data_IF_937885341277
#
_entry.id   IF_937885341277
#
_cell.length_a   1.000
_cell.length_b   1.000
_cell.length_c   1.000
_cell.angle_alpha   90.00
_cell.angle_beta   90.00
_cell.angle_gamma   90.00
#
_symmetry.space_group_name_H-M   'P 1'
#
loop_
_entity.id
_entity.type
_entity.pdbx_description
1 polymer ?
#
# COMPACT_ATOMS: atom_id res chain seq x y z
N UNK A 1 -5.79 -19.78 -23.75
CA UNK A 1 -6.15 -21.00 -22.33
C UNK A 1 -5.47 -21.11 -21.60
N UNK A 2 -4.16 -21.13 -21.75
CA UNK A 2 -2.83 -21.88 -21.05
C UNK A 2 -2.08 -20.45 -20.14
N UNK A 3 -2.68 -19.40 -20.57
CA UNK A 3 -2.13 -18.33 -18.95
C UNK A 3 -3.19 -17.95 -18.32
N UNK A 4 -4.35 -18.51 -18.41
CA UNK A 4 -5.52 -17.78 -17.59
C UNK A 4 -5.42 -19.09 -16.35
N UNK A 5 -5.00 -20.36 -16.80
CA UNK A 5 -4.15 -21.59 -15.46
C UNK A 5 -3.18 -21.33 -14.98
N UNK A 6 -2.29 -20.74 -15.53
CA UNK A 6 -1.33 -19.97 -14.38
C UNK A 6 -1.69 -19.05 -13.79
N UNK A 7 -2.56 -18.01 -13.97
CA UNK A 7 -3.14 -16.81 -13.15
C UNK A 7 -3.63 -17.63 -11.60
N UNK A 8 -4.51 -18.84 -12.01
CA UNK A 8 -5.05 -19.58 -10.88
C UNK A 8 -3.73 -20.28 -10.23
N UNK A 9 -2.83 -21.24 -10.68
CA UNK A 9 -2.22 -21.67 -9.85
C UNK A 9 -1.27 -20.35 -9.17
N UNK A 10 -0.81 -19.27 -9.80
CA UNK A 10 -0.24 -18.61 -8.67
C UNK A 10 -1.28 -17.88 -7.63
N UNK A 11 -2.29 -17.51 -8.06
CA UNK A 11 -3.55 -17.14 -6.68
C UNK A 11 -3.52 -18.13 -5.75
N UNK A 12 -3.71 -19.84 -6.64
CA UNK A 12 -4.06 -20.78 -5.16
C UNK A 12 -1.84 -20.87 -4.49
N UNK A 13 -1.06 -20.02 -4.90
CA UNK A 13 -0.16 -19.86 -4.10
C UNK A 13 0.18 -19.04 -2.80
N UNK A 14 -0.71 -18.09 -2.58
CA UNK A 14 -1.27 -17.17 -1.56
C UNK A 14 -2.13 -17.59 -0.24
N UNK A 15 -1.82 -19.36 0.28
CA UNK A 15 -1.86 -19.60 1.11
C UNK A 15 -0.64 -19.10 1.91
N UNK A 16 -1.00 -17.79 2.49
CA UNK A 16 0.47 -17.42 3.36
C UNK A 16 0.04 -18.44 4.55
N UNK A 17 1.31 -19.13 5.14
CA UNK A 17 1.00 -20.03 6.01
C UNK A 17 0.94 -19.47 7.27
N UNK A 18 -0.74 -20.01 8.07
CA UNK A 18 -1.65 -19.23 8.92
C UNK A 18 0.17 -19.59 9.93
N UNK A 19 0.21 -18.33 10.41
CA UNK A 19 1.11 -18.45 12.35
C UNK A 19 -0.15 -19.16 12.91
N UNK A 20 0.13 -20.27 12.36
CA UNK A 20 -0.47 -21.36 13.88
C UNK A 20 0.04 -21.67 15.13
N UNK A 21 -0.72 -21.07 15.99
CA UNK A 21 -0.21 -20.22 17.06
C UNK A 21 -1.32 -21.37 18.36
N UNK A 22 -0.68 -22.65 18.61
CA UNK A 22 -1.45 -23.20 19.38
C UNK A 22 -0.26 -23.74 20.54
N UNK A 23 -1.34 -23.81 21.79
CA UNK A 23 -0.73 -23.94 22.86
C UNK A 23 -0.97 -25.26 23.49
N UNK A 24 -0.20 -25.92 24.11
CA UNK A 24 0.13 -27.63 24.40
C UNK A 24 0.31 -27.72 26.45
N UNK A 25 -0.21 -28.69 26.89
CA UNK A 25 -0.16 -28.83 28.16
C UNK A 25 0.68 -30.16 28.32
N UNK A 26 1.76 -30.52 29.01
CA UNK A 26 2.25 -31.42 29.33
C UNK A 26 2.54 -31.52 31.10
N UNK A 27 3.02 -33.09 31.66
CA UNK A 27 2.99 -32.96 32.56
C UNK A 27 4.16 -33.35 33.14
N UNK A 28 4.19 -33.40 34.36
CA UNK A 28 6.25 -33.93 34.64
C UNK A 28 6.10 -34.88 34.73
N UNK A 29 5.34 -36.37 34.60
CA UNK A 29 5.13 -37.60 34.64
C UNK A 29 4.55 -38.28 32.99
N UNK A 30 5.09 -39.19 32.73
CA UNK A 30 4.56 -39.75 31.36
C UNK A 30 3.36 -40.24 32.19
N UNK A 31 2.04 -40.74 30.96
CA UNK A 31 1.12 -41.17 31.13
C UNK A 31 0.15 -40.81 32.15
N UNK A 32 -0.36 -38.87 32.21
CA UNK A 32 -0.76 -38.39 33.29
C UNK A 32 -2.22 -38.99 33.82
N UNK A 33 -2.08 -39.14 34.72
CA UNK A 33 -3.55 -39.77 35.48
C UNK A 33 -4.81 -38.94 35.01
N UNK A 34 -4.95 -37.84 34.73
CA UNK A 34 -5.84 -36.41 33.97
C UNK A 34 -5.77 -36.01 32.86
N UNK A 35 -6.94 -35.44 32.81
CA UNK A 35 -7.23 -34.43 31.72
C UNK A 35 -7.58 -33.17 31.65
N UNK A 36 -7.85 -32.33 31.07
CA UNK A 36 -7.65 -30.83 30.90
C UNK A 36 -9.02 -30.64 30.84
N UNK A 37 -9.84 -30.07 31.46
CA UNK A 37 -11.45 -29.93 31.26
C UNK A 37 -11.89 -28.86 32.60
N UNK A 38 -12.81 -28.49 32.50
CA UNK A 38 -12.92 -27.36 30.99
C UNK A 38 -11.95 -26.12 31.06
N UNK A 39 -12.18 -26.01 30.00
CA UNK A 39 -10.56 -25.00 29.64
C UNK A 39 -10.78 -23.72 28.72
N UNK A 40 -11.20 -22.97 28.97
CA UNK A 40 -11.13 -21.45 28.37
C UNK A 40 -9.90 -20.83 27.89
N UNK A 41 -9.47 -20.26 26.88
CA UNK A 41 -8.37 -19.56 26.23
C UNK A 41 -9.00 -18.24 25.95
N UNK A 42 -8.83 -17.29 26.96
CA UNK A 42 -9.64 -15.76 26.51
C UNK A 42 -8.20 -14.79 25.99
N UNK A 43 -8.23 -14.53 24.89
CA UNK A 43 -7.46 -13.06 24.68
C UNK A 43 -7.98 -11.99 24.37
N UNK A 44 -7.81 -10.68 25.05
CA UNK A 44 -8.52 -9.48 25.11
C UNK A 44 -7.52 -8.26 24.02
N UNK A 45 -8.65 -8.31 22.48
CA UNK A 45 -7.42 -7.73 21.63
C UNK A 45 -7.76 -5.97 21.86
N UNK A 46 -7.15 -5.43 21.62
CA UNK A 46 -7.38 -3.44 21.77
C UNK A 46 -6.79 -3.46 20.09
N UNK A 47 -7.23 -1.70 20.18
CA UNK A 47 -6.63 -1.11 18.88
C UNK A 47 -5.23 -1.09 18.97
N UNK A 48 -5.12 -1.67 17.59
CA UNK A 48 -3.43 -1.82 17.53
C UNK A 48 -2.64 -3.57 17.80
N UNK A 49 -1.44 -3.37 17.73
CA UNK A 49 -0.65 -4.18 17.60
C UNK A 49 0.25 -4.54 18.65
N UNK A 50 0.18 -4.13 19.92
CA UNK A 50 0.60 -4.33 21.16
C UNK A 50 0.64 -5.64 21.49
N UNK A 51 1.19 -5.84 22.93
CA UNK A 51 0.68 -7.14 23.83
C UNK A 51 -0.35 -7.55 24.37
N UNK A 52 -0.96 -8.68 23.87
CA UNK A 52 -1.89 -8.65 24.28
C UNK A 52 -2.39 -9.81 25.19
N UNK A 53 -3.77 -9.21 26.29
CA UNK A 53 -3.97 -10.08 27.64
C UNK A 53 -4.45 -11.52 27.30
N UNK A 54 -4.00 -12.76 27.54
CA UNK A 54 -4.34 -13.60 27.85
C UNK A 54 -4.40 -14.34 29.23
N UNK A 55 -6.15 -14.86 29.34
CA UNK A 55 -6.28 -15.40 30.28
C UNK A 55 -6.80 -17.29 29.79
N UNK A 56 -5.58 -17.98 30.59
CA UNK A 56 -5.75 -19.27 30.22
C UNK A 56 -6.39 -19.80 31.69
N UNK A 57 -8.17 -20.40 31.79
CA UNK A 57 -8.89 -20.94 32.88
C UNK A 57 -8.92 -22.43 32.44
N UNK A 58 -8.79 -23.08 33.38
CA UNK A 58 -8.64 -24.68 33.54
C UNK A 58 -8.91 -25.18 35.09
N UNK A 59 -9.50 -26.66 34.72
CA UNK A 59 -8.83 -27.80 35.99
C UNK A 59 -8.55 -28.43 35.16
N UNK A 60 -8.02 -30.04 36.13
CA UNK A 60 -7.92 -30.89 35.86
C UNK A 60 -9.04 -32.32 35.78
N UNK A 61 -9.02 -33.16 35.49
CA UNK A 61 -10.14 -34.25 35.47
C UNK A 61 -8.90 -35.64 35.75
N UNK A 62 -9.91 -36.26 36.79
CA UNK A 62 -9.18 -37.77 36.76
C UNK A 62 -9.26 -38.30 35.38
N UNK A 63 -8.34 -39.06 34.44
CA UNK A 63 -8.61 -39.80 33.17
C UNK A 63 -9.62 -40.67 33.85
N UNK A 64 -10.75 -41.14 33.11
CA UNK A 64 -12.01 -42.39 33.29
C UNK A 64 -11.30 -43.41 33.26
N UNK A 65 -10.09 -43.82 32.87
CA UNK A 65 -9.25 -45.17 32.29
C UNK A 65 -8.39 -45.32 33.33
N UNK A 66 -8.35 -44.50 34.36
CA UNK A 66 -7.12 -45.08 35.61
C UNK A 66 -7.51 -44.51 36.85
N UNK A 67 -7.54 -45.50 37.42
CA UNK A 67 -7.76 -45.92 39.22
C UNK A 67 -6.97 -44.88 40.08
N UNK A 68 -7.14 -44.03 40.51
CA UNK A 68 -6.52 -43.20 41.44
C UNK A 68 -5.09 -43.50 42.02
N UNK A 69 -4.48 -42.12 41.23
CA UNK A 69 -2.95 -42.62 41.54
C UNK A 69 -2.86 -40.95 42.21
N UNK A 70 -1.87 -40.90 42.90
CA UNK A 70 -1.35 -39.55 43.15
C UNK A 70 -1.32 -38.25 42.02
N UNK A 71 -2.30 -37.59 42.10
CA UNK A 71 -2.04 -36.56 41.19
C UNK A 71 -1.07 -35.56 40.80
N UNK A 72 -0.08 -35.38 42.23
CA UNK A 72 0.89 -34.77 42.67
C UNK A 72 1.87 -34.43 41.94
N UNK A 73 1.78 -33.34 40.94
CA UNK A 73 3.05 -33.67 40.05
C UNK A 73 2.77 -32.03 39.52
N UNK A 74 3.72 -31.24 39.11
CA UNK A 74 3.64 -30.20 38.03
C UNK A 74 3.37 -30.24 36.93
N UNK A 75 2.26 -28.90 36.61
CA UNK A 75 1.79 -28.94 35.07
C UNK A 75 2.72 -28.00 34.14
N UNK A 76 3.52 -28.02 33.21
CA UNK A 76 3.59 -27.53 32.07
C UNK A 76 2.38 -26.78 31.18
N UNK A 77 2.27 -25.66 30.61
CA UNK A 77 2.01 -25.03 29.42
C UNK A 77 2.91 -24.49 28.57
N UNK A 78 3.36 -25.05 27.56
CA UNK A 78 4.33 -24.39 26.01
C UNK A 78 3.28 -23.34 25.35
N UNK A 79 3.24 -22.16 25.32
CA UNK A 79 2.81 -21.50 24.79
C UNK A 79 3.53 -20.92 23.17
N UNK A 80 3.12 -20.67 22.10
CA UNK A 80 3.00 -20.02 21.10
C UNK A 80 3.14 -18.50 21.37
N UNK A 81 4.68 -18.07 21.00
CA UNK A 81 4.93 -16.44 21.63
C UNK A 81 5.65 -16.42 22.62
N UNK A 82 5.93 -14.69 22.98
CA UNK A 82 6.90 -14.25 23.99
C UNK A 82 6.12 -14.22 25.30
N UNK A 83 6.19 -13.80 26.37
CA UNK A 83 5.38 -13.62 27.20
C UNK A 83 6.22 -12.38 27.90
N UNK A 84 5.70 -11.26 28.32
CA UNK A 84 5.86 -9.99 28.82
C UNK A 84 5.30 -9.07 29.46
N UNK A 85 4.82 -9.76 30.86
CA UNK A 85 4.42 -9.10 31.67
C UNK A 85 4.48 -10.57 32.84
N UNK A 86 5.98 -10.07 33.64
CA UNK A 86 6.56 -10.70 34.41
C UNK A 86 6.29 -9.90 35.35
N UNK A 87 5.80 -10.99 36.91
CA UNK A 87 5.60 -10.14 37.86
C UNK A 87 6.62 -9.45 38.77
N UNK A 88 6.60 -7.95 38.76
CA UNK A 88 8.00 -7.58 39.38
C UNK A 88 8.08 -7.80 40.50
N UNK A 89 9.50 -7.92 40.93
CA UNK A 89 10.31 -8.64 42.16
C UNK A 89 10.28 -9.87 42.69
N UNK A 90 9.88 -10.69 41.62
CA UNK A 90 9.56 -12.14 41.63
C UNK A 90 10.91 -12.75 41.17
N UNK A 91 11.59 -13.38 41.92
CA UNK A 91 12.46 -14.53 41.23
C UNK A 91 12.58 -15.13 40.06
N UNK A 92 12.86 -14.98 39.12
CA UNK A 92 12.68 -16.47 37.98
C UNK A 92 13.28 -17.71 38.54
N UNK A 93 12.64 -18.83 37.93
CA UNK A 93 13.65 -20.33 38.35
C UNK A 93 14.41 -20.63 37.59
N UNK A 94 15.65 -20.57 38.07
CA UNK A 94 16.81 -21.20 37.61
C UNK A 94 17.01 -22.27 36.98
N UNK A 95 15.88 -23.20 37.88
CA UNK A 95 15.85 -24.89 37.42
C UNK A 95 15.27 -24.61 35.95
N UNK A 96 14.36 -23.99 35.79
CA UNK A 96 13.51 -23.86 34.49
C UNK A 96 14.25 -23.40 33.53
N UNK A 97 15.65 -22.76 33.64
CA UNK A 97 16.15 -22.01 32.94
C UNK A 97 17.36 -23.03 32.42
N UNK A 98 18.35 -23.47 33.65
CA UNK A 98 19.17 -24.92 33.08
C UNK A 98 18.09 -25.41 32.21
N UNK A 99 16.55 -26.28 32.76
CA UNK A 99 16.31 -27.19 31.95
C UNK A 99 15.96 -26.90 30.33
N UNK A 100 15.78 -25.88 30.08
CA UNK A 100 16.01 -25.34 28.39
C UNK A 100 16.83 -24.89 27.97
N UNK A 101 17.99 -24.54 28.63
CA UNK A 101 19.62 -24.36 27.75
C UNK A 101 19.83 -25.62 27.52
N UNK A 102 19.79 -26.14 28.14
CA UNK A 102 20.51 -28.56 27.94
C UNK A 102 19.95 -28.83 27.44
N UNK A 103 18.24 -28.12 26.61
CA UNK A 103 18.06 -28.91 25.43
C UNK A 103 18.37 -27.93 23.70
N UNK A 104 19.46 -27.29 24.61
CA UNK A 104 19.71 -26.31 22.72
C UNK A 104 19.14 -25.36 22.89
N UNK A 105 18.31 -24.33 23.40
CA UNK A 105 17.07 -23.65 23.37
C UNK A 105 18.16 -22.28 23.86
N UNK A 106 17.96 -21.34 23.28
CA UNK A 106 18.94 -19.69 24.16
C UNK A 106 17.16 -19.54 24.42
N UNK A 107 17.65 -18.65 25.53
CA UNK A 107 17.00 -18.13 26.28
C UNK A 107 16.53 -16.31 26.10
N UNK A 108 15.38 -15.57 25.98
CA UNK A 108 15.63 -14.50 26.20
C UNK A 108 14.42 -13.66 26.64
N UNK A 109 13.70 -14.29 27.75
CA UNK A 109 12.86 -13.51 28.72
C UNK A 109 12.72 -14.89 30.09
N UNK A 110 13.07 -14.62 31.24
CA UNK A 110 12.49 -15.15 32.46
C UNK A 110 11.66 -14.31 33.38
N UNK A 111 10.66 -15.01 34.14
CA UNK A 111 10.08 -14.36 34.93
C UNK A 111 8.90 -15.29 36.04
N UNK A 112 8.08 -14.38 36.34
CA UNK A 112 6.60 -15.13 36.48
C UNK A 112 5.51 -14.33 36.65
N UNK A 113 4.65 -15.10 36.04
CA UNK A 113 3.21 -14.68 35.28
C UNK A 113 2.40 -15.04 36.61
N UNK A 114 1.22 -14.00 36.73
CA UNK A 114 0.03 -14.31 37.61
C UNK A 114 -0.70 -15.92 37.85
N UNK A 115 -0.29 -16.20 38.57
CA UNK A 115 -1.21 -17.54 38.69
C UNK A 115 -2.94 -16.87 39.56
N UNK A 116 -4.14 -17.33 39.28
CA UNK A 116 -5.22 -17.77 40.08
C UNK A 116 -5.64 -18.99 40.84
N UNK A 117 -6.84 -18.76 41.56
CA UNK A 117 -7.48 -20.06 41.42
C UNK A 117 -8.91 -19.21 41.91
N UNK A 118 -10.29 -19.45 40.62
CA UNK A 118 -11.63 -18.80 41.01
C UNK A 118 -12.51 -20.10 41.50
N UNK A 119 -13.07 -19.77 42.90
CA UNK A 119 -13.85 -21.02 43.63
C UNK A 119 -15.53 -20.37 42.67
N UNK A 120 -16.14 -22.08 42.26
CA UNK A 120 -17.19 -21.74 41.24
C UNK A 120 -18.26 -21.70 42.05
N UNK A 121 -18.06 -22.09 43.14
CA UNK A 121 -19.11 -22.29 44.42
C UNK A 121 -19.19 -20.59 44.98
N UNK A 122 -18.35 -20.33 45.44
CA UNK A 122 -18.38 -18.97 46.44
C UNK A 122 -18.04 -17.46 45.48
N UNK A 123 -19.30 -16.99 44.55
CA UNK A 123 -19.19 -15.74 43.83
C UNK A 123 -18.34 -15.72 42.92
N UNK A 124 -17.24 -16.37 42.88
CA UNK A 124 -16.37 -16.76 41.76
C UNK A 124 -15.37 -15.86 41.90
N UNK A 125 -15.18 -15.57 43.19
CA UNK A 125 -14.06 -14.48 43.60
C UNK A 125 -12.59 -15.38 43.60
N UNK A 126 -11.89 -14.44 43.09
CA UNK A 126 -10.63 -14.80 42.54
C UNK A 126 -9.52 -14.81 43.38
N UNK A 127 -8.91 -16.11 43.99
CA UNK A 127 -7.60 -15.98 44.89
C UNK A 127 -6.19 -15.96 44.50
N UNK A 128 -5.33 -14.84 43.90
CA UNK A 128 -3.81 -15.01 44.04
C UNK A 128 -3.19 -16.41 44.38
N UNK A 129 -2.37 -16.67 43.88
CA UNK A 129 -1.42 -18.05 43.89
C UNK A 129 -0.04 -17.23 44.56
N UNK A 130 0.13 -17.06 45.43
CA UNK A 130 1.61 -17.11 46.15
C UNK A 130 2.53 -17.78 45.35
N UNK A 131 4.01 -16.59 44.71
CA UNK A 131 4.53 -16.66 44.04
C UNK A 131 4.33 -16.77 42.76
N UNK A 132 3.03 -16.96 41.72
CA UNK A 132 2.77 -17.27 40.50
C UNK A 132 3.25 -18.48 40.05
N UNK A 133 3.57 -18.04 38.72
CA UNK A 133 3.50 -20.09 37.49
C UNK A 133 4.91 -19.14 37.03
N UNK A 134 5.98 -19.89 37.15
CA UNK A 134 7.51 -19.32 36.47
C UNK A 134 7.35 -19.81 34.51
N UNK A 135 8.00 -18.88 34.56
CA UNK A 135 8.27 -19.26 32.88
C UNK A 135 9.37 -18.96 32.52
N UNK A 136 9.60 -19.42 30.83
CA UNK A 136 10.95 -18.98 30.42
C UNK A 136 10.45 -19.01 29.20
N UNK A 137 10.76 -17.85 28.51
CA UNK A 137 10.78 -17.52 26.62
C UNK A 137 12.11 -18.01 25.96
N UNK A 138 12.25 -18.88 25.16
CA UNK A 138 12.92 -19.08 24.43
C UNK A 138 13.15 -19.31 22.73
N UNK A 139 14.15 -19.29 22.17
CA UNK A 139 14.51 -19.18 20.85
C UNK A 139 15.25 -20.23 20.30
N UNK A 140 15.36 -20.87 19.23
CA UNK A 140 16.05 -22.02 18.51
C UNK A 140 16.83 -21.04 17.38
N UNK A 141 18.27 -21.45 17.56
CA UNK A 141 19.29 -20.94 16.67
C UNK A 141 19.75 -21.94 15.80
N UNK A 142 19.41 -21.93 14.22
CA UNK A 142 19.95 -22.80 13.42
C UNK A 142 19.99 -22.69 12.17
N UNK A 143 20.28 -23.91 11.40
CA UNK A 143 20.32 -23.28 9.53
C UNK A 143 19.27 -22.56 8.73
N UNK A 144 18.23 -22.60 9.56
CA UNK A 144 16.83 -22.41 9.05
C UNK A 144 16.72 -20.61 9.55
N UNK A 145 17.88 -20.21 10.42
CA UNK A 145 17.26 -18.18 10.84
C UNK A 145 17.17 -18.74 12.48
N UNK A 146 16.78 -17.71 12.67
CA UNK A 146 16.12 -17.52 14.45
C UNK A 146 14.98 -17.65 14.14
N UNK A 147 14.23 -18.53 15.18
CA UNK A 147 12.94 -19.15 15.61
C UNK A 147 12.53 -17.92 16.01
N UNK A 148 10.63 -18.30 16.20
CA UNK A 148 9.66 -17.57 16.10
C UNK A 148 9.87 -17.71 18.20
N UNK A 149 9.57 -16.92 19.26
CA UNK A 149 9.56 -16.89 20.34
C UNK A 149 8.63 -18.12 21.11
N UNK A 150 9.18 -18.98 21.82
CA UNK A 150 8.27 -20.08 22.46
C UNK A 150 8.59 -19.18 23.91
N UNK A 151 7.44 -19.94 24.61
CA UNK A 151 7.47 -19.40 26.36
C UNK A 151 6.72 -20.97 27.24
N UNK A 152 7.88 -21.74 27.65
CA UNK A 152 7.15 -22.43 28.07
C UNK A 152 7.08 -21.87 30.04
N UNK A 153 5.89 -22.76 30.45
CA UNK A 153 5.14 -21.90 31.86
C UNK A 153 5.14 -23.39 32.96
N UNK A 154 5.91 -23.12 33.63
CA UNK A 154 5.40 -24.25 34.80
C UNK A 154 4.80 -24.09 35.85
N UNK A 155 3.55 -24.17 35.97
CA UNK A 155 2.26 -24.73 36.99
C UNK A 155 2.26 -25.32 38.12
N UNK A 156 2.88 -25.09 39.26
CA UNK A 156 3.21 -25.64 40.13
C UNK A 156 1.53 -26.43 41.04
N UNK A 157 1.77 -27.76 40.98
CA UNK A 157 0.89 -28.27 41.78
C UNK A 157 0.18 -27.94 43.02
N UNK A 158 -1.08 -28.24 43.03
CA UNK A 158 -1.96 -27.96 44.13
C UNK A 158 -2.81 -28.55 44.08
N UNK A 159 -3.79 -29.00 45.35
CA UNK A 159 -5.37 -29.88 45.01
C UNK A 159 -6.08 -28.82 44.95
N UNK A 160 -6.09 -27.78 44.19
CA UNK A 160 -7.16 -27.09 43.55
C UNK A 160 -7.01 -27.33 42.19
N UNK A 161 -5.94 -27.86 42.04
CA UNK A 161 -5.74 -28.22 40.50
C UNK A 161 -7.23 -29.66 39.99
N UNK A 162 -7.14 -30.16 40.90
CA UNK A 162 -8.17 -31.73 40.38
C UNK A 162 -9.55 -31.29 40.93
N UNK A 163 -9.73 -30.31 41.73
CA UNK A 163 -11.58 -30.14 42.57
C UNK A 163 -12.14 -28.97 41.68
N UNK A 164 -12.93 -29.84 41.18
CA UNK A 164 -14.33 -29.45 40.15
C UNK A 164 -14.83 -28.21 40.50
N UNK A 165 -14.42 -27.59 42.12
CA UNK A 165 -15.16 -26.19 42.69
C UNK A 165 -14.26 -25.32 41.91
N UNK A 166 -12.58 -25.41 41.56
CA UNK A 166 -12.25 -24.97 41.49
C UNK A 166 -11.27 -24.39 39.93
N UNK A 167 -11.32 -23.35 39.00
CA UNK A 167 -10.80 -23.21 37.94
C UNK A 167 -9.62 -22.07 38.34
N UNK A 168 -8.51 -22.71 38.22
CA UNK A 168 -6.74 -22.30 38.05
C UNK A 168 -6.70 -20.97 36.41
N UNK A 169 -6.55 -19.59 36.86
CA UNK A 169 -6.06 -18.92 35.64
C UNK A 169 -4.98 -18.80 35.64
N UNK A 170 -3.60 -18.37 34.56
CA UNK A 170 -3.09 -17.98 34.28
C UNK A 170 -3.19 -16.59 33.31
N UNK A 171 -2.71 -15.77 33.88
CA UNK A 171 -3.07 -14.66 33.51
C UNK A 171 -1.31 -14.02 32.70
N UNK A 172 -1.77 -13.63 31.48
CA UNK A 172 0.05 -13.60 30.77
C UNK A 172 -0.45 -12.20 29.71
N UNK A 173 0.61 -11.44 29.45
CA UNK A 173 0.46 -10.42 28.34
C UNK A 173 1.39 -11.33 27.24
N UNK A 174 1.01 -11.51 25.95
CA UNK A 174 1.77 -12.11 24.60
C UNK A 174 1.85 -11.31 23.52
N UNK A 175 3.24 -11.21 23.27
CA UNK A 175 3.83 -10.22 22.35
C UNK A 175 3.84 -11.22 20.79
N UNK A 176 3.03 -10.04 19.80
CA UNK A 176 2.99 -10.22 18.62
C UNK A 176 2.06 -11.32 18.26
N UNK A 177 0.63 -11.46 19.21
CA UNK A 177 -1.00 -12.52 19.18
C UNK A 177 -1.32 -11.57 18.23
N UNK A 178 -1.09 -10.50 17.75
CA UNK A 178 -1.93 -9.52 16.67
C UNK A 178 -0.66 -9.14 15.33
N UNK A 179 -0.93 -9.35 14.56
CA UNK A 179 0.00 -9.21 13.26
C UNK A 179 -0.87 -7.97 12.42
N UNK A 180 -0.17 -7.08 12.40
CA UNK A 180 -0.61 -6.36 11.28
C UNK A 180 -0.52 -7.16 9.86
N UNK A 181 -1.57 -6.91 8.96
CA UNK A 181 -1.52 -7.63 7.65
C UNK A 181 -1.30 -6.53 6.83
N UNK A 182 -0.28 -7.13 5.79
CA UNK A 182 0.56 -6.53 4.59
C UNK A 182 -0.61 -6.44 3.35
N UNK A 183 -1.25 -5.10 3.70
CA UNK A 183 -1.78 -4.56 2.99
C UNK A 183 -1.27 -3.42 1.94
N UNK A 184 -1.49 -2.90 0.67
CA UNK A 184 -1.17 -1.95 -0.31
C UNK A 184 -1.98 -0.27 0.24
N UNK A 185 -1.02 0.38 -0.44
CA UNK A 185 -1.07 1.77 0.17
C UNK A 185 -2.84 2.42 0.34
N UNK A 186 -3.28 1.81 -0.80
CA UNK A 186 -4.42 2.04 -1.26
C UNK A 186 -5.45 1.89 -0.69
N UNK A 187 -5.07 0.17 -0.22
CA UNK A 187 -6.26 -0.31 0.31
C UNK A 187 -6.10 0.40 2.36
N UNK A 188 -4.75 0.33 2.42
CA UNK A 188 -4.48 1.33 4.36
C UNK A 188 -5.45 2.62 4.04
N UNK A 189 -5.17 2.96 2.90
CA UNK A 189 -6.10 4.68 2.70
C UNK A 189 -7.70 4.39 3.22
N UNK A 190 -8.33 3.94 2.05
CA UNK A 190 -9.33 3.30 2.16
C UNK A 190 -10.02 2.61 3.09
N UNK A 191 -9.64 1.52 3.43
CA UNK A 191 -10.04 0.52 4.90
C UNK A 191 -9.29 0.81 6.03
N UNK A 192 -8.22 1.23 5.76
CA UNK A 192 -7.50 1.29 7.90
C UNK A 192 -6.37 0.31 7.68
N UNK A 193 -5.58 0.27 8.98
CA UNK A 193 -4.96 -1.11 8.97
C UNK A 193 -5.68 -2.10 9.29
N UNK A 194 -5.31 -3.36 8.85
CA UNK A 194 -5.93 -4.20 9.31
C UNK A 194 -5.05 -5.32 9.90
N UNK A 195 -5.59 -6.15 11.06
CA UNK A 195 -4.99 -7.20 11.57
C UNK A 195 -5.48 -8.43 11.57
N UNK A 196 -4.40 -9.57 12.45
CA UNK A 196 -4.57 -10.96 12.40
C UNK A 196 -4.35 -11.47 13.65
N UNK A 197 -5.05 -11.85 14.58
CA UNK A 197 -5.21 -12.43 15.45
C UNK A 197 -5.36 -14.00 15.21
N UNK A 198 -4.71 -14.95 16.00
CA UNK A 198 -4.82 -16.43 15.80
C UNK A 198 -4.20 -16.68 17.55
N UNK A 199 -5.70 -18.23 17.66
CA UNK A 199 -5.06 -18.30 19.02
C UNK A 199 -5.54 -19.92 18.63
N UNK A 200 -4.89 -21.10 19.44
CA UNK A 200 -5.34 -22.47 19.10
C UNK A 200 -5.20 -23.34 20.32
N UNK A 201 -5.08 -24.54 19.77
CA UNK A 201 -4.89 -25.82 21.17
C UNK A 201 -4.50 -26.94 19.96
N UNK A 202 -3.39 -27.55 20.35
CA UNK A 202 -2.93 -28.65 20.08
C UNK A 202 -2.04 -28.68 18.48
N UNK A 203 -1.54 -27.17 18.10
CA UNK A 203 -0.46 -27.25 17.16
C UNK A 203 0.94 -27.09 17.60
N UNK A 204 1.66 -28.26 17.01
CA UNK A 204 3.26 -28.18 17.72
C UNK A 204 4.30 -27.78 16.43
N UNK A 205 3.48 -27.55 14.84
CA UNK A 205 4.13 -27.24 13.97
C UNK A 205 5.42 -26.02 13.95
N UNK A 206 4.89 -25.14 14.94
CA UNK A 206 6.33 -23.87 15.24
C UNK A 206 7.74 -24.64 15.41
N UNK A 207 8.49 -23.78 15.08
CA UNK A 207 9.85 -24.68 14.94
C UNK A 207 10.73 -24.93 16.68
N UNK A 208 10.24 -24.05 17.66
CA UNK A 208 10.74 -23.89 18.70
C UNK A 208 9.46 -24.72 19.53
N UNK A 209 8.52 -25.15 19.24
CA UNK A 209 7.58 -26.01 19.86
C UNK A 209 7.32 -27.47 19.39
N UNK A 210 8.08 -27.92 18.05
CA UNK A 210 8.23 -29.50 17.80
C UNK A 210 9.18 -29.96 18.61
N UNK A 211 10.10 -29.50 18.80
CA UNK A 211 11.02 -30.39 19.11
C UNK A 211 10.76 -30.38 21.15
N UNK A 212 10.23 -29.49 21.60
CA UNK A 212 9.72 -29.65 23.02
C UNK A 212 8.60 -30.84 23.19
N UNK A 213 7.41 -30.50 22.06
CA UNK A 213 6.54 -31.20 22.37
C UNK A 213 7.34 -32.95 22.01
N UNK A 214 8.00 -33.17 20.82
CA UNK A 214 8.47 -34.34 20.43
C UNK A 214 9.36 -34.74 22.37
N UNK A 215 9.71 -33.95 22.76
CA UNK A 215 10.78 -34.85 23.81
C UNK A 215 9.66 -35.30 24.73
N UNK A 216 8.27 -34.65 25.36
CA UNK A 216 7.51 -34.50 25.84
C UNK A 216 6.18 -35.29 25.27
N UNK A 217 5.83 -36.18 24.46
CA UNK A 217 4.83 -36.75 23.72
C UNK A 217 4.12 -37.55 24.76
N UNK A 218 4.67 -38.42 25.54
CA UNK A 218 4.62 -39.37 26.32
C UNK A 218 3.86 -38.74 27.50
N UNK A 219 3.93 -37.44 27.92
CA UNK A 219 3.29 -36.39 28.72
C UNK A 219 2.51 -35.67 28.67
N UNK A 220 1.96 -35.72 27.58
CA UNK A 220 0.68 -34.31 27.03
C UNK A 220 -0.66 -34.92 27.63
N UNK A 221 -1.10 -33.84 27.99
CA UNK A 221 -2.19 -33.81 29.09
C UNK A 221 -3.58 -33.40 27.78
N UNK A 222 -4.06 -34.24 27.73
CA UNK A 222 -5.66 -34.65 26.71
C UNK A 222 -6.71 -33.59 26.89
N UNK A 223 -7.57 -33.24 26.68
CA UNK A 223 -8.91 -32.38 26.57
C UNK A 223 -10.01 -33.69 27.62
N UNK A 224 -10.51 -33.21 28.46
CA UNK A 224 -11.19 -33.99 29.02
C UNK A 224 -12.51 -33.41 28.27
N UNK A 225 -13.77 -34.22 28.60
CA UNK A 225 -14.97 -34.52 28.01
C UNK A 225 -15.91 -33.27 28.82
N UNK A 226 -15.16 -32.46 29.14
CA UNK A 226 -15.90 -30.58 29.55
C UNK A 226 -15.57 -29.89 28.64
N UNK A 227 -16.68 -28.93 28.63
CA UNK A 227 -16.31 -27.40 27.44
C UNK A 227 -15.17 -27.09 27.69
N UNK A 228 -14.70 -26.91 26.53
CA UNK A 228 -13.13 -26.51 26.11
C UNK A 228 -13.74 -25.17 24.83
N UNK A 229 -13.19 -24.30 25.01
CA UNK A 229 -13.45 -23.12 24.28
C UNK A 229 -12.30 -22.35 23.94
N UNK A 230 -11.57 -21.25 23.01
CA UNK A 230 -10.98 -20.52 22.34
C UNK A 230 -11.94 -19.34 22.37
N UNK A 231 -11.59 -17.95 22.93
CA UNK A 231 -11.90 -16.74 22.99
C UNK A 231 -11.47 -15.33 22.25
N UNK A 232 -11.69 -15.10 21.80
CA UNK A 232 -11.06 -13.69 21.40
C UNK A 232 -12.35 -12.32 21.68
N UNK A 233 -11.87 -11.70 22.52
CA UNK A 233 -12.46 -10.62 22.95
C UNK A 233 -12.25 -8.94 22.53
N UNK A 234 -13.11 -8.21 21.64
CA UNK A 234 -12.87 -7.03 21.09
C UNK A 234 -13.92 -6.15 21.96
N UNK A 235 -13.07 -5.12 23.04
CA UNK A 235 -13.85 -4.08 24.06
C UNK A 235 -14.02 -2.63 23.25
N UNK A 236 -14.22 -2.67 22.01
CA UNK A 236 -14.13 -1.84 21.33
C UNK A 236 -15.03 -2.01 20.32
N UNK A 237 -16.15 -2.38 20.75
CA UNK A 237 -17.36 -2.85 18.92
C UNK A 237 -17.23 -1.90 18.26
N UNK A 238 -17.22 -0.75 18.98
CA UNK A 238 -18.33 0.50 18.19
C UNK A 238 -17.21 0.91 16.90
N UNK A 239 -16.23 0.94 16.79
CA UNK A 239 -15.38 0.78 15.84
C UNK A 239 -14.39 -0.12 15.38
N UNK A 240 -15.06 -1.40 15.49
CA UNK A 240 -14.30 -2.52 14.70
C UNK A 240 -15.04 -2.75 13.89
N UNK A 241 -14.18 -3.45 13.09
CA UNK A 241 -14.48 -4.85 11.56
C UNK A 241 -14.04 -5.51 11.52
N UNK A 242 -14.70 -6.76 12.20
CA UNK A 242 -14.39 -8.31 11.64
C UNK A 242 -14.55 -8.34 10.23
N UNK A 243 -13.12 -8.44 9.54
CA UNK A 243 -13.71 -9.12 8.24
C UNK A 243 -13.99 -10.36 7.62
N UNK A 244 -13.03 -10.89 8.19
CA UNK A 244 -12.98 -12.57 8.48
C UNK A 244 -13.17 -13.60 9.67
N UNK A 245 -13.60 -14.55 9.91
CA UNK A 245 -13.58 -15.31 10.87
C UNK A 245 -12.94 -17.08 10.75
N UNK A 246 -12.15 -17.59 11.01
CA UNK A 246 -12.18 -19.16 10.78
C UNK A 246 -11.71 -19.91 12.13
N UNK A 247 -12.41 -20.63 12.43
CA UNK A 247 -13.07 -21.51 11.12
C UNK A 247 -14.72 -21.04 10.81
N UNK A 248 -15.40 -21.24 9.66
CA UNK A 248 -16.72 -20.79 9.65
C UNK A 248 -17.84 -21.42 10.85
N UNK A 249 -17.35 -22.42 11.83
CA UNK A 249 -18.22 -22.72 13.04
C UNK A 249 -17.71 -22.05 13.75
N UNK A 250 -17.30 -21.03 14.22
CA UNK A 250 -17.19 -20.27 15.06
C UNK A 250 -18.17 -19.48 15.48
N UNK A 251 -18.40 -18.67 16.39
CA UNK A 251 -19.52 -17.83 16.87
C UNK A 251 -19.28 -16.59 17.22
N UNK A 252 -19.85 -15.67 16.97
CA UNK A 252 -19.67 -14.65 17.04
C UNK A 252 -21.11 -13.65 17.54
N UNK A 253 -20.99 -12.98 18.81
CA UNK A 253 -22.00 -12.40 19.20
C UNK A 253 -21.12 -11.09 19.86
N UNK A 254 -22.57 -10.08 20.54
CA UNK A 254 -22.41 -9.64 21.09
C UNK A 254 -21.93 -10.09 22.73
N UNK A 255 -21.18 -9.27 23.72
CA UNK A 255 -21.07 -9.68 25.33
C UNK A 255 -22.41 -9.30 26.15
N UNK A 256 -23.07 -10.29 26.49
CA UNK A 256 -24.50 -9.98 27.41
C UNK A 256 -24.05 -9.08 28.32
N UNK A 257 -22.62 -9.23 29.14
CA UNK A 257 -22.65 -8.03 29.97
C UNK A 257 -21.81 -6.74 29.68
N UNK A 258 -21.52 -6.50 28.91
CA UNK A 258 -20.44 -5.51 28.07
C UNK A 258 -21.00 -5.05 27.01
N UNK A 259 -21.55 -3.70 27.22
CA UNK A 259 -22.53 -3.36 26.10
C UNK A 259 -21.35 -3.21 24.74
N UNK A 260 -19.97 -2.86 24.82
CA UNK A 260 -19.39 -2.44 23.40
C UNK A 260 -18.18 -3.51 23.53
N UNK A 261 -18.43 -4.62 23.99
CA UNK A 261 -17.53 -5.99 23.86
C UNK A 261 -18.68 -6.95 22.48
N UNK A 262 -17.14 -7.28 21.71
CA UNK A 262 -17.44 -8.34 20.46
C UNK A 262 -16.46 -9.73 21.36
N UNK A 263 -17.19 -10.47 21.00
CA UNK A 263 -16.66 -12.13 21.93
C UNK A 263 -16.93 -13.00 20.21
N UNK A 264 -15.55 -13.12 19.77
CA UNK A 264 -15.97 -14.18 18.41
C UNK A 264 -15.47 -15.67 19.60
N UNK A 265 -16.04 -16.70 19.52
CA UNK A 265 -15.40 -17.72 20.48
C UNK A 265 -15.68 -19.33 19.06
N UNK A 266 -14.61 -20.12 19.57
CA UNK A 266 -14.63 -21.34 18.82
C UNK A 266 -14.87 -22.66 19.86
N UNK A 267 -15.75 -23.74 19.94
CA UNK A 267 -15.60 -24.67 21.15
C UNK A 267 -14.82 -25.83 20.12
N UNK A 268 -13.72 -26.43 21.32
CA UNK A 268 -13.09 -27.27 21.10
C UNK A 268 -13.33 -28.52 21.29
N UNK A 269 -13.35 -29.68 20.05
CA UNK A 269 -13.76 -30.67 19.89
C UNK A 269 -12.89 -31.97 20.56
N UNK A 270 -12.93 -32.47 21.66
CA UNK A 270 -12.21 -33.53 22.19
C UNK A 270 -11.97 -34.66 20.94
N UNK A 271 -12.69 -35.40 20.37
CA UNK A 271 -12.40 -36.35 19.16
C UNK A 271 -11.67 -35.69 18.06
N UNK A 272 -11.05 -34.19 17.73
CA UNK A 272 -10.43 -33.81 16.73
C UNK A 272 -9.26 -33.63 18.02
N UNK A 273 -8.73 -34.39 19.00
CA UNK A 273 -8.15 -33.78 20.01
C UNK A 273 -6.05 -34.00 19.50
N UNK A 274 -6.06 -34.67 18.31
CA UNK A 274 -4.80 -34.27 17.78
C UNK A 274 -4.97 -33.62 16.66
N UNK A 275 -6.05 -33.00 15.91
CA UNK A 275 -5.74 -32.40 14.97
C UNK A 275 -5.69 -30.65 15.53
N UNK A 276 -4.85 -29.81 14.86
CA UNK A 276 -4.74 -28.33 15.65
C UNK A 276 -6.13 -27.56 14.97
N UNK A 277 -6.88 -27.38 16.47
CA UNK A 277 -7.75 -26.49 16.54
C UNK A 277 -7.35 -25.00 16.66
N UNK A 278 -7.67 -23.97 15.86
CA UNK A 278 -7.86 -22.61 15.67
C UNK A 278 -8.12 -21.88 15.86
N UNK A 279 -8.42 -20.71 16.14
CA UNK A 279 -9.27 -19.66 15.79
C UNK A 279 -9.04 -18.42 15.20
N UNK A 280 -8.93 -17.89 14.40
CA UNK A 280 -7.94 -17.08 13.17
C UNK A 280 -9.42 -15.78 13.14
N UNK A 281 -9.33 -14.74 13.42
CA UNK A 281 -9.47 -13.33 13.42
C UNK A 281 -9.05 -12.45 12.70
N UNK A 282 -9.52 -11.54 11.20
CA UNK A 282 -8.72 -10.89 10.82
C UNK A 282 -9.97 -9.30 10.80
N UNK A 283 -9.53 -8.76 11.55
CA UNK A 283 -9.86 -7.59 12.29
C UNK A 283 -9.47 -5.92 11.51
N UNK A 284 -9.95 -4.92 11.66
CA UNK A 284 -9.87 -3.33 11.30
C UNK A 284 -10.49 -2.58 12.47
N UNK A 285 -9.85 -1.68 12.96
CA UNK A 285 -10.22 -0.54 13.84
C UNK A 285 -10.30 1.02 12.70
N UNK A 286 -11.65 1.37 12.85
CA UNK A 286 -11.92 2.79 11.87
C UNK A 286 -11.58 3.55 12.73
N UNK A 287 -10.51 4.59 12.42
CA UNK A 287 -10.40 5.94 12.95
C UNK A 287 -10.84 7.22 12.61
N UNK A 288 -11.72 7.72 13.36
CA UNK A 288 -12.49 9.07 13.14
C UNK A 288 -12.20 10.24 12.14
N UNK A 289 -10.36 9.78 11.97
CA UNK A 289 -9.81 10.86 11.07
C UNK A 289 -10.04 10.16 9.25
N UNK A 290 -10.30 8.88 9.13
CA UNK A 290 -10.30 8.21 7.78
C UNK A 290 -11.68 8.16 7.75
N UNK A 291 -12.92 8.69 8.53
CA UNK A 291 -14.16 8.68 8.03
C UNK A 291 -14.38 10.32 7.69
N UNK A 292 -13.61 11.41 7.92
CA UNK A 292 -13.24 12.64 8.09
C UNK A 292 -12.84 12.78 6.32
N UNK A 293 -11.40 11.53 6.39
CA UNK A 293 -10.63 12.19 5.26
C UNK A 293 -11.89 11.55 3.75
N UNK A 294 -12.61 10.44 3.83
CA UNK A 294 -12.98 9.87 3.25
C UNK A 294 -14.53 10.82 2.90
N UNK A 295 -15.10 11.90 3.31
CA UNK A 295 -15.76 12.82 3.34
C UNK A 295 -14.84 13.99 2.70
N UNK A 296 -13.82 14.23 3.02
CA UNK A 296 -13.25 15.32 2.69
C UNK A 296 -12.67 15.09 1.62
N UNK A 297 -11.96 14.43 1.13
CA UNK A 297 -11.25 13.91 -0.20
C UNK A 297 -12.34 14.15 -1.13
N UNK A 298 -13.36 13.97 -1.44
CA UNK A 298 -14.12 14.14 -2.37
C UNK A 298 -14.46 15.35 -2.66
N UNK A 299 -14.81 16.80 -1.17
CA UNK A 299 -15.12 17.92 -1.22
C UNK A 299 -13.95 18.90 -1.69
N UNK A 300 -12.77 18.22 -1.48
CA UNK A 300 -11.16 18.80 -2.28
C UNK A 300 -11.28 18.52 -3.64
N UNK A 301 -11.70 17.02 -4.15
CA UNK A 301 -11.25 17.02 -5.30
C UNK A 301 -12.38 18.04 -5.92
N UNK A 302 -13.67 18.27 -5.20
CA UNK A 302 -14.91 18.74 -6.33
C UNK A 302 -14.12 20.48 -6.46
N UNK A 303 -13.43 20.58 -4.78
CA UNK A 303 -13.40 22.18 -4.62
C UNK A 303 -12.34 22.45 -6.13
N UNK A 304 -10.83 21.38 -6.12
CA UNK A 304 -10.14 21.26 -6.74
C UNK A 304 -10.72 21.44 -8.24
N UNK A 305 -11.54 20.58 -8.64
CA UNK A 305 -12.18 20.37 -10.09
C UNK A 305 -12.72 21.86 -10.54
N UNK A 306 -13.61 22.80 -9.32
CA UNK A 306 -13.86 23.71 -9.52
C UNK A 306 -12.93 25.13 -9.88
N UNK A 307 -11.73 24.59 -8.69
CA UNK A 307 -10.48 25.57 -9.13
C UNK A 307 -9.99 25.73 -11.13
N UNK A 308 -10.01 24.10 -11.13
CA UNK A 308 -8.98 23.85 -12.38
C UNK A 308 -9.76 24.56 -13.51
N UNK A 309 -11.20 24.94 -13.38
CA UNK A 309 -11.82 26.33 -14.47
C UNK A 309 -11.19 27.15 -14.63
N UNK A 310 -10.97 27.88 -14.10
CA UNK A 310 -10.80 29.60 -14.78
C UNK A 310 -9.28 29.70 -14.45
N UNK A 311 -8.40 28.53 -13.79
CA UNK A 311 -6.92 28.59 -14.32
C UNK A 311 -6.37 27.91 -15.44
N UNK A 312 -7.26 26.55 -16.04
CA UNK A 312 -7.14 26.62 -17.39
C UNK A 312 -7.52 27.69 -18.65
N UNK A 313 -8.67 28.19 -18.03
CA UNK A 313 -9.47 28.90 -19.27
C UNK A 313 -8.28 30.27 -19.87
N UNK A 314 -7.62 30.59 -18.69
CA UNK A 314 -6.97 31.78 -19.30
C UNK A 314 -5.39 31.85 -18.98
N UNK A 315 -5.10 30.69 -18.68
CA UNK A 315 -3.45 30.22 -19.16
C UNK A 315 -3.10 29.75 -20.01
N UNK A 316 -3.82 28.74 -20.22
CA UNK A 316 -3.86 27.60 -21.27
C UNK A 316 -3.79 28.44 -22.80
N UNK A 317 -4.26 28.85 -23.44
CA UNK A 317 -4.92 29.73 -24.34
C UNK A 317 -3.68 30.28 -24.79
N UNK A 318 -3.28 30.91 -23.53
CA UNK A 318 -1.70 32.01 -23.98
C UNK A 318 -0.38 31.09 -24.35
N UNK A 319 -0.43 29.90 -23.28
CA UNK A 319 0.73 29.57 -23.89
C UNK A 319 0.47 28.33 -25.15
N UNK A 320 -0.34 28.28 -25.43
CA UNK A 320 -0.84 27.38 -26.80
C UNK A 320 -0.79 28.43 -28.18
N UNK A 321 -1.23 29.61 -27.92
CA UNK A 321 -0.99 30.39 -28.84
C UNK A 321 0.16 31.27 -29.32
N UNK A 322 1.21 30.84 -28.10
CA UNK A 322 2.87 31.16 -28.40
C UNK A 322 3.37 30.10 -28.73
N UNK A 323 3.30 28.90 -28.17
CA UNK A 323 3.84 27.55 -28.47
C UNK A 323 3.27 26.68 -29.75
N UNK A 324 2.12 26.88 -30.40
CA UNK A 324 1.98 26.66 -31.71
C UNK A 324 2.60 27.72 -32.94
N UNK A 325 2.88 28.54 -32.31
CA UNK A 325 3.59 29.71 -33.12
C UNK A 325 4.91 29.43 -33.44
N UNK A 326 5.64 28.89 -31.99
CA UNK A 326 7.14 28.68 -31.80
C UNK A 326 7.44 27.32 -32.59
N UNK A 327 6.93 26.53 -32.24
CA UNK A 327 7.53 24.85 -32.91
C UNK A 327 6.33 24.35 -34.08
N UNK A 328 7.35 23.62 -34.90
CA UNK A 328 6.74 23.40 -36.06
C UNK A 328 7.00 21.78 -35.90
N UNK A 329 6.26 20.70 -35.79
CA UNK A 329 5.96 19.41 -36.27
C UNK A 329 6.30 18.98 -37.91
N UNK A 330 7.43 18.96 -38.31
CA UNK A 330 7.15 18.63 -39.58
C UNK A 330 8.52 18.17 -39.86
N UNK A 331 9.07 16.99 -40.73
CA UNK A 331 10.55 16.79 -41.21
C UNK A 331 11.05 17.86 -42.37
N UNK A 332 12.09 18.28 -42.12
CA UNK A 332 12.45 19.39 -42.98
C UNK A 332 13.21 19.26 -44.40
N UNK A 333 12.13 19.73 -45.18
CA UNK A 333 12.16 19.87 -46.85
C UNK A 333 12.79 20.78 -47.20
N UNK A 334 13.62 21.21 -47.81
CA UNK A 334 14.56 22.00 -48.10
C UNK A 334 13.34 22.77 -48.94
N UNK A 335 12.79 24.02 -48.68
CA UNK A 335 11.48 24.02 -49.71
C UNK A 335 10.01 24.19 -48.68
N UNK A 336 9.82 23.88 -47.43
CA UNK A 336 8.85 23.58 -46.75
C UNK A 336 8.25 25.30 -47.01
N UNK A 337 7.02 25.58 -47.20
CA UNK A 337 5.79 26.44 -47.49
C UNK A 337 6.21 27.76 -47.49
N UNK A 338 7.44 28.47 -48.10
CA UNK A 338 7.54 30.21 -48.35
C UNK A 338 5.79 30.46 -48.16
N UNK A 339 5.23 31.47 -46.94
CA UNK A 339 4.12 32.24 -47.66
C UNK A 339 4.96 33.72 -48.02
N UNK A 340 4.76 33.66 -49.48
CA UNK A 340 4.82 34.43 -50.28
C UNK A 340 3.66 35.80 -50.56
N UNK A 341 3.53 37.00 -50.28
CA UNK A 341 2.46 37.38 -50.75
C UNK A 341 2.48 38.21 -51.63
N UNK A 342 2.39 38.89 -52.55
CA UNK A 342 2.00 39.75 -53.73
C UNK A 342 3.36 39.46 -54.65
N UNK A 343 4.08 40.05 -55.97
CA UNK A 343 4.91 39.52 -56.63
C UNK A 343 6.37 39.91 -56.20
N UNK A 344 6.77 39.15 -55.99
CA UNK A 344 8.12 39.35 -56.07
C UNK A 344 8.88 38.90 -57.17
N UNK A 345 9.48 39.93 -58.07
CA UNK A 345 9.75 39.68 -59.47
C UNK A 345 11.51 38.97 -59.33
N UNK A 346 11.50 37.93 -59.57
CA UNK A 346 13.34 36.90 -59.74
C UNK A 346 14.77 38.11 -60.35
N UNK A 347 15.76 38.19 -59.83
CA UNK A 347 16.59 38.97 -60.48
C UNK A 347 16.84 38.52 -61.79
N UNK A 348 16.83 37.35 -62.26
CA UNK A 348 16.85 37.01 -63.72
C UNK A 348 15.63 37.44 -64.67
N UNK A 349 14.41 37.63 -63.93
CA UNK A 349 13.20 38.51 -64.86
C UNK A 349 13.44 39.98 -64.98
N UNK A 350 14.26 40.37 -64.07
CA UNK A 350 14.57 42.06 -63.99
C UNK A 350 15.50 42.44 -65.20
N UNK A 351 16.73 41.39 -64.71
CA UNK A 351 17.83 41.44 -65.58
C UNK A 351 17.46 41.45 -67.84
N UNK A 352 16.50 40.48 -67.90
CA UNK A 352 15.59 40.84 -68.73
C UNK A 352 15.13 41.88 -69.68
N UNK A 353 14.65 42.84 -68.59
CA UNK A 353 14.13 44.04 -69.58
C UNK A 353 15.59 44.73 -69.23
N UNK A 354 15.97 45.35 -70.82
CA UNK A 354 16.95 46.39 -70.80
C UNK A 354 15.70 47.50 -71.04
N UNK A 355 16.80 48.84 -70.43
CA UNK A 355 16.12 50.28 -70.75
C UNK A 355 16.40 50.52 -71.88
N UNK A 356 15.53 51.35 -72.84
CA UNK A 356 15.39 51.71 -74.16
C UNK A 356 14.91 50.94 -75.01
N UNK A 357 14.59 49.63 -74.76
CA UNK A 357 14.07 48.63 -75.78
C UNK A 357 13.30 47.64 -75.59
N UNK A 358 12.65 47.63 -73.70
CA UNK A 358 11.64 47.37 -73.26
C UNK A 358 10.57 47.99 -73.73
N UNK A 359 9.57 47.62 -74.16
CA UNK A 359 8.10 48.52 -73.81
C UNK A 359 7.10 47.66 -72.83
N UNK A 360 6.20 48.55 -72.43
CA UNK A 360 5.50 48.84 -71.28
C UNK A 360 4.21 47.23 -71.32
N UNK A 361 4.11 46.86 -72.35
CA UNK A 361 3.79 45.65 -72.87
C UNK A 361 4.88 44.38 -72.74
N UNK A 362 5.49 44.56 -73.00
CA UNK A 362 6.68 43.99 -72.51
C UNK A 362 6.92 43.44 -71.42
N UNK A 363 6.91 44.97 -70.25
CA UNK A 363 7.18 44.29 -68.88
C UNK A 363 5.97 43.66 -68.32
N UNK A 364 4.97 43.99 -68.55
CA UNK A 364 3.45 43.19 -68.43
C UNK A 364 3.53 41.88 -68.20
N UNK A 365 3.92 42.00 -69.54
CA UNK A 365 4.20 39.81 -70.15
C UNK A 365 5.21 39.20 -69.26
N UNK A 366 6.53 40.05 -68.97
CA UNK A 366 7.47 39.70 -68.01
C UNK A 366 7.57 39.64 -66.15
N UNK A 367 6.25 40.65 -66.29
CA UNK A 367 6.53 40.56 -64.62
C UNK A 367 5.27 40.17 -64.18
N UNK A 368 4.29 40.19 -64.99
CA UNK A 368 2.82 39.99 -64.89
C UNK A 368 2.06 41.37 -64.33
N UNK A 369 0.81 41.35 -64.46
CA UNK A 369 -0.48 42.33 -64.66
C UNK A 369 -0.43 42.97 -63.02
N UNK A 370 -0.26 42.18 -61.98
CA UNK A 370 -0.56 42.90 -60.21
C UNK A 370 0.16 43.56 -60.50
N UNK A 371 -0.15 45.06 -60.74
CA UNK A 371 0.70 46.28 -60.79
C UNK A 371 0.48 47.24 -60.14
N UNK A 372 0.70 48.33 -59.29
CA UNK A 372 0.32 49.41 -58.74
C UNK A 372 1.08 50.63 -59.97
N UNK A 373 0.42 51.29 -60.42
CA UNK A 373 0.44 52.25 -61.21
C UNK A 373 0.49 53.83 -60.87
N UNK A 374 0.92 54.46 -61.08
CA UNK A 374 1.36 55.67 -60.22
C UNK A 374 1.87 57.02 -62.00
N UNK A 375 0.96 57.81 -62.55
CA UNK A 375 1.26 58.31 -63.51
C UNK A 375 1.18 59.96 -62.39
N UNK A 376 2.11 60.91 -62.88
CA UNK A 376 2.08 61.80 -62.07
C UNK A 376 1.48 63.05 -63.16
N UNK A 377 0.43 63.66 -62.21
CA UNK A 377 -0.65 64.09 -63.00
C UNK A 377 0.34 65.88 -63.88
N UNK A 378 1.23 65.95 -63.79
CA UNK A 378 1.92 67.44 -64.29
C UNK A 378 2.73 66.70 -65.04
N UNK A 379 3.25 65.73 -65.91
CA UNK A 379 4.54 64.74 -66.78
C UNK A 379 3.38 63.40 -67.44
N UNK A 380 2.52 63.74 -68.07
CA UNK A 380 1.75 62.18 -68.41
C UNK A 380 2.90 61.66 -69.89
N UNK A 381 3.92 62.18 -70.00
CA UNK A 381 4.54 60.67 -70.65
C UNK A 381 5.91 59.87 -69.87
N UNK A 382 5.49 60.25 -68.52
CA UNK A 382 6.15 59.59 -67.37
C UNK A 382 5.28 58.51 -66.25
N UNK A 383 5.53 57.21 -66.58
CA UNK A 383 4.15 56.35 -65.83
C UNK A 383 5.33 55.72 -64.97
N UNK A 384 5.14 55.69 -63.81
CA UNK A 384 6.03 54.68 -62.70
C UNK A 384 4.98 53.14 -62.43
N UNK A 385 5.67 51.97 -62.96
CA UNK A 385 4.76 50.61 -62.51
C UNK A 385 5.83 50.01 -61.36
N UNK A 386 4.89 49.89 -60.21
CA UNK A 386 5.65 49.89 -58.52
C UNK A 386 4.72 48.23 -58.63
N UNK A 387 5.56 47.22 -58.58
CA UNK A 387 6.03 45.70 -57.81
C UNK A 387 6.13 45.37 -56.74
N UNK A 388 4.88 45.27 -55.54
CA UNK A 388 5.50 44.98 -54.61
C UNK A 388 5.07 43.34 -53.58
N UNK A 389 6.28 42.92 -53.30
CA UNK A 389 6.39 41.58 -52.76
C UNK A 389 6.72 41.63 -51.18
N UNK A 390 6.48 40.57 -50.61
CA UNK A 390 6.80 40.37 -48.47
C UNK A 390 6.96 38.81 -48.96
N UNK A 391 7.90 38.61 -48.83
CA UNK A 391 8.15 37.17 -47.97
C UNK A 391 8.94 36.85 -46.70
N UNK A 392 8.24 36.51 -45.96
CA UNK A 392 8.49 35.66 -44.65
C UNK A 392 9.94 34.75 -44.61
N UNK A 393 10.29 34.78 -43.84
CA UNK A 393 11.88 33.87 -44.17
C UNK A 393 11.88 33.80 -42.68
N UNK A 394 11.83 32.54 -42.33
CA UNK A 394 12.30 31.70 -40.65
C UNK A 394 13.63 31.22 -40.59
N UNK A 395 14.17 32.24 -39.28
CA UNK A 395 15.64 32.35 -39.38
C UNK A 395 15.25 30.81 -37.57
N UNK A 396 16.37 29.71 -38.13
CA UNK A 396 16.68 28.58 -37.27
C UNK A 396 17.42 28.61 -36.27
N UNK A 397 16.94 28.49 -35.11
CA UNK A 397 17.66 28.77 -33.92
C UNK A 397 18.64 27.30 -33.26
N UNK A 398 17.73 26.51 -33.59
CA UNK A 398 18.02 24.96 -32.99
C UNK A 398 17.10 23.45 -34.28
N UNK A 399 18.23 22.91 -34.60
CA UNK A 399 17.60 21.73 -35.21
C UNK A 399 17.99 20.29 -34.42
N UNK A 400 16.93 19.78 -33.87
CA UNK A 400 16.63 18.53 -33.49
C UNK A 400 15.76 17.82 -33.82
N UNK A 401 16.60 16.76 -34.78
CA UNK A 401 15.89 15.42 -35.66
C UNK A 401 14.31 16.60 -36.27
N UNK A 402 13.40 15.68 -35.78
CA UNK A 402 11.99 16.09 -36.66
C UNK A 402 11.96 17.88 -35.97
N UNK A 403 12.27 18.05 -34.62
CA UNK A 403 11.62 19.27 -33.74
C UNK A 403 12.65 20.44 -34.70
N UNK A 404 11.66 21.81 -35.13
CA UNK A 404 12.94 23.01 -35.65
C UNK A 404 12.55 23.98 -34.73
N UNK A 405 12.89 24.43 -33.79
CA UNK A 405 12.82 25.67 -33.04
C UNK A 405 12.98 26.94 -34.03
N UNK A 406 11.96 28.39 -34.52
CA UNK A 406 11.72 29.47 -35.07
C UNK A 406 12.15 30.04 -33.86
N UNK A 407 13.12 30.93 -33.96
CA UNK A 407 14.14 31.97 -33.81
C UNK A 407 13.00 33.13 -33.28
N UNK A 408 13.22 33.37 -34.76
CA UNK A 408 12.60 34.70 -35.08
C UNK A 408 12.09 34.58 -36.77
N UNK A 409 11.03 35.49 -37.00
CA UNK A 409 10.89 35.46 -38.74
C UNK A 409 11.11 37.11 -39.28
N UNK A 410 12.09 36.68 -40.18
CA UNK A 410 12.38 37.74 -40.91
C UNK A 410 11.37 38.27 -42.29
N UNK A 411 10.80 39.40 -42.30
CA UNK A 411 9.78 39.78 -43.33
C UNK A 411 10.93 40.58 -44.67
N UNK A 412 11.04 39.98 -45.30
CA UNK A 412 11.36 40.71 -47.00
C UNK A 412 10.76 41.64 -48.00
N UNK A 413 10.61 42.70 -47.55
CA UNK A 413 9.63 43.40 -48.43
C UNK A 413 10.44 44.16 -49.97
N UNK A 414 9.85 43.41 -51.29
CA UNK A 414 10.79 43.48 -52.48
C UNK A 414 9.59 44.80 -52.75
N UNK A 415 10.14 45.89 -53.11
CA UNK A 415 9.89 46.77 -53.80
C UNK A 415 10.55 47.09 -55.22
N UNK A 416 9.70 47.04 -56.81
CA UNK A 416 10.39 47.21 -57.68
C UNK A 416 9.59 48.57 -58.33
N UNK A 417 10.29 49.73 -58.93
CA UNK A 417 9.70 50.89 -59.59
C UNK A 417 10.52 50.52 -60.81
N UNK A 418 9.90 50.40 -61.95
CA UNK A 418 10.28 50.59 -63.37
C UNK A 418 9.15 51.84 -63.76
N UNK A 419 10.11 53.01 -64.53
CA UNK A 419 10.26 53.89 -64.82
C UNK A 419 10.12 53.60 -66.19
N UNK A 420 8.32 54.41 -67.20
CA UNK A 420 8.52 54.23 -68.28
C UNK A 420 8.51 55.81 -68.58
N UNK A 421 9.15 56.03 -69.85
CA UNK A 421 8.69 57.61 -70.61
C UNK A 421 8.20 57.46 -72.25
N UNK A 422 7.55 57.68 -72.51
CA UNK A 422 6.78 57.27 -73.94
C UNK A 422 6.92 55.86 -74.11
N UNK A 423 5.96 55.21 -73.22
CA UNK A 423 6.50 54.00 -73.52
C UNK A 423 7.24 52.63 -73.32
N UNK A 424 8.50 53.04 -73.12
CA UNK A 424 9.42 52.14 -73.10
C UNK A 424 10.07 52.69 -71.78
N UNK A 425 10.95 51.10 -71.40
CA UNK A 425 11.65 51.51 -69.86
C UNK A 425 12.84 52.80 -69.44
N UNK A 426 12.89 53.59 -68.64
CA UNK A 426 14.03 54.36 -68.67
C UNK A 426 14.81 53.65 -67.95
N UNK A 427 14.52 53.69 -66.55
CA UNK A 427 15.17 53.33 -65.26
C UNK A 427 14.68 51.87 -64.81
N UNK A 428 14.67 51.39 -64.07
CA UNK A 428 14.53 49.82 -63.49
C UNK A 428 15.19 49.83 -61.93
N UNK A 429 14.72 50.45 -60.80
CA UNK A 429 15.29 50.42 -59.54
C UNK A 429 14.48 49.18 -58.51
N UNK A 430 15.70 48.47 -58.05
CA UNK A 430 14.76 47.28 -57.28
C UNK A 430 15.37 47.74 -55.59
N UNK A 431 14.83 47.55 -54.61
CA UNK A 431 14.19 48.17 -52.83
C UNK A 431 14.13 46.43 -51.86
N UNK A 432 15.32 46.19 -51.91
CA UNK A 432 14.76 44.72 -50.82
C UNK A 432 15.37 45.32 -48.95
N UNK A 433 14.04 45.76 -48.62
CA UNK A 433 14.09 45.97 -46.95
C UNK A 433 13.81 45.16 -46.60
N UNK A 434 14.80 44.43 -45.20
CA UNK A 434 14.56 43.48 -44.30
C UNK A 434 14.44 44.01 -42.84
N UNK A 435 12.99 43.46 -42.06
CA UNK A 435 12.86 43.77 -40.79
C UNK A 435 12.68 42.78 -40.17
N UNK A 436 12.70 42.54 -38.55
CA UNK A 436 12.10 41.59 -37.96
C UNK A 436 10.64 41.67 -37.34
N UNK A 437 9.87 40.59 -37.99
CA UNK A 437 8.40 40.96 -37.47
C UNK A 437 7.96 40.48 -36.21
N UNK A 438 7.31 41.82 -35.55
CA UNK A 438 7.07 42.05 -33.93
C UNK A 438 5.79 41.05 -33.73
N UNK A 439 5.54 41.14 -32.33
CA UNK A 439 4.56 40.19 -32.20
C UNK A 439 3.38 40.38 -32.32
N UNK A 440 2.96 41.68 -32.64
CA UNK A 440 1.45 42.84 -32.95
C UNK A 440 1.01 42.32 -34.30
N UNK A 441 2.07 42.40 -35.58
CA UNK A 441 1.31 41.98 -36.40
C UNK A 441 0.59 40.71 -36.58
N UNK A 442 -0.46 40.37 -37.70
CA UNK A 442 -0.93 39.28 -38.23
C UNK A 442 -0.24 38.54 -39.16
N UNK A 443 -0.26 37.54 -38.79
CA UNK A 443 0.57 36.62 -39.71
C UNK A 443 -0.23 35.43 -40.98
#
# INVERSE_FOLDING_TARGET
MRRLAWLLTVTALVLTPASARAQLFVAARPDPPFTIGPLAIRATVREGAGPVPVVVAFSLQPSPDQKSVDPGQDLYLLWPGEVVNAIPGQKPDAALARYVTDRGFDITAEGRVALAARNLSDEGRLEPQAGGAPFVTFVQTGALGLSPPATFVRIPWTPRLIDRSWLIELTMDTAGLVKPQKVGWVERLVRGVHYRIAIGFHEVRDRPLFPMYFAHRDRVVHLADAPAELVVQFPQSDRLKIDEVYPPTSIRRLSETLESTEIVSLFLDRSDGLTPQQLAVQFGYFSRAQTALLVAAPIVLLALGQAMGPLLGRGFARAIGVAAARVQLGGWRPGGRRREQGVILPREVLARIKPGATTREGVLRLCGAEVERQERLQDSARTTLIYRGRRLVPEARRILGWLTTVGHWEVERHEVRIELEDDLVRDVQAEVRRYRLGPEEPR
#
